data_IF_817614438272
#
_entry.id   IF_817614438272
#
_cell.length_a   1.000
_cell.length_b   1.000
_cell.length_c   1.000
_cell.angle_alpha   90.00
_cell.angle_beta   90.00
_cell.angle_gamma   90.00
#
_symmetry.space_group_name_H-M   'P 1'
#
loop_
_entity.id
_entity.type
_entity.pdbx_description
1 polymer ?
#
# COMPACT_ATOMS: atom_id res chain seq x y z
N UNK A 1 27.01 -27.09 4.19
CA UNK A 1 26.07 -26.21 4.13
C UNK A 1 25.91 -24.85 5.22
N UNK A 2 25.96 -23.85 4.87
CA UNK A 2 25.96 -22.52 5.84
C UNK A 2 24.48 -22.42 6.82
N UNK A 3 24.26 -22.67 8.07
CA UNK A 3 22.94 -22.22 8.69
C UNK A 3 23.22 -20.79 8.87
N UNK A 4 22.23 -20.32 7.99
CA UNK A 4 21.57 -18.75 8.35
C UNK A 4 20.89 -18.51 9.50
N UNK A 5 20.98 -17.71 10.54
CA UNK A 5 20.38 -17.21 11.36
C UNK A 5 19.59 -16.10 11.15
N UNK A 6 18.66 -15.50 12.60
CA UNK A 6 17.82 -14.47 11.97
C UNK A 6 18.55 -13.34 12.34
N UNK A 7 19.65 -12.73 12.97
CA UNK A 7 20.27 -11.75 12.97
C UNK A 7 21.25 -11.67 11.64
N UNK A 8 21.96 -12.98 11.09
CA UNK A 8 22.86 -12.94 9.64
C UNK A 8 21.41 -12.24 8.86
N UNK A 9 19.97 -12.62 8.86
CA UNK A 9 19.12 -12.37 7.60
C UNK A 9 18.73 -10.82 8.18
N UNK A 10 18.56 -10.36 8.97
CA UNK A 10 18.37 -8.77 9.64
C UNK A 10 19.75 -8.07 8.86
N UNK A 11 20.84 -8.35 9.15
CA UNK A 11 22.14 -7.47 8.79
C UNK A 11 22.23 -7.91 6.89
N UNK A 12 21.72 -8.75 6.42
CA UNK A 12 21.93 -8.59 4.99
C UNK A 12 20.49 -7.85 4.32
N UNK A 13 19.35 -7.73 4.97
CA UNK A 13 18.50 -7.20 4.76
C UNK A 13 18.79 -5.74 4.48
N UNK A 14 19.55 -5.34 5.79
CA UNK A 14 19.53 -3.82 6.09
C UNK A 14 20.96 -3.46 5.36
N UNK A 15 21.76 -4.49 4.71
CA UNK A 15 22.38 -4.51 4.01
C UNK A 15 21.98 -3.86 2.29
N UNK A 16 20.84 -4.00 1.92
CA UNK A 16 19.26 -4.10 0.86
C UNK A 16 19.96 -5.44 0.26
N UNK A 17 19.69 -6.42 0.71
CA UNK A 17 19.96 -7.59 -0.04
C UNK A 17 17.94 -7.83 0.00
N UNK A 18 17.86 -8.87 -0.99
CA UNK A 18 16.38 -9.40 -0.97
C UNK A 18 16.60 -10.53 -0.10
N UNK A 19 14.84 -11.04 -0.08
CA UNK A 19 14.52 -12.71 0.76
C UNK A 19 14.96 -13.50 -0.28
N UNK A 20 15.14 -13.07 -1.83
CA UNK A 20 15.47 -14.06 -2.78
C UNK A 20 17.08 -14.44 -2.77
N UNK A 21 17.67 -13.40 -3.36
CA UNK A 21 19.09 -13.32 -3.30
C UNK A 21 19.70 -14.01 -2.03
N UNK A 22 19.03 -14.03 -0.50
CA UNK A 22 19.37 -14.62 0.24
C UNK A 22 19.05 -15.71 0.13
N UNK A 23 17.88 -16.47 -0.16
CA UNK A 23 18.07 -17.91 -0.48
C UNK A 23 18.85 -18.59 -1.46
N UNK A 24 19.02 -17.64 -2.52
CA UNK A 24 19.99 -18.31 -3.36
C UNK A 24 20.96 -18.38 -2.92
N UNK A 25 21.88 -17.54 -1.96
CA UNK A 25 22.85 -17.48 -1.41
C UNK A 25 23.17 -18.23 -0.26
N UNK A 26 22.18 -18.56 0.52
CA UNK A 26 23.10 -19.73 1.45
C UNK A 26 21.98 -21.17 0.93
N UNK A 27 21.20 -21.48 -0.22
CA UNK A 27 21.08 -22.93 -0.61
C UNK A 27 19.79 -23.09 0.04
N UNK A 28 18.98 -22.20 0.38
CA UNK A 28 17.21 -22.03 1.14
C UNK A 28 16.35 -21.89 0.65
N UNK A 29 15.20 -22.52 0.87
CA UNK A 29 14.23 -21.53 0.39
C UNK A 29 13.33 -20.47 1.01
N UNK A 30 13.44 -19.32 -0.39
CA UNK A 30 12.58 -18.37 0.10
C UNK A 30 11.69 -18.07 1.47
N UNK A 31 10.39 -19.14 1.36
CA UNK A 31 9.75 -19.58 2.40
C UNK A 31 10.59 -19.02 4.16
N UNK A 32 11.83 -19.94 3.95
CA UNK A 32 12.47 -20.19 5.44
C UNK A 32 13.11 -18.89 5.80
N UNK A 33 13.89 -18.33 4.69
CA UNK A 33 14.19 -16.52 4.87
C UNK A 33 13.35 -15.77 5.44
N UNK A 34 11.86 -15.95 5.11
CA UNK A 34 10.82 -14.95 5.24
C UNK A 34 9.95 -15.36 6.88
N UNK A 35 10.79 -16.75 7.18
CA UNK A 35 10.35 -17.16 8.93
C UNK A 35 11.20 -16.16 9.60
N UNK A 36 12.91 -16.65 8.97
CA UNK A 36 13.85 -15.81 10.12
C UNK A 36 13.82 -14.72 9.79
N UNK A 37 13.30 -13.99 9.04
CA UNK A 37 13.14 -12.23 8.95
C UNK A 37 12.23 -11.72 10.00
N UNK A 38 11.07 -12.38 9.82
CA UNK A 38 9.55 -12.34 11.03
C UNK A 38 10.35 -12.56 12.55
N UNK A 39 10.99 -13.20 12.64
CA UNK A 39 11.75 -13.55 13.99
C UNK A 39 12.87 -12.71 14.05
N UNK A 40 13.18 -12.04 13.33
CA UNK A 40 14.18 -10.70 13.36
C UNK A 40 13.92 -10.07 13.25
N UNK A 41 12.08 -9.72 13.68
CA UNK A 41 11.45 -8.24 13.64
C UNK A 41 11.39 -7.50 11.96
N UNK A 42 11.68 -8.18 11.51
CA UNK A 42 11.53 -7.75 10.10
C UNK A 42 10.16 -7.90 9.57
N UNK A 43 9.33 -6.84 9.50
CA UNK A 43 7.92 -6.17 8.52
C UNK A 43 7.98 -6.22 7.33
N UNK A 44 7.31 -6.98 6.65
CA UNK A 44 7.78 -6.21 5.14
C UNK A 44 6.67 -4.97 5.26
N UNK A 45 6.84 -4.32 4.16
CA UNK A 45 6.31 -3.03 4.08
C UNK A 45 4.44 -3.28 3.31
N UNK A 46 4.36 -4.48 2.68
CA UNK A 46 3.50 -4.70 2.57
C UNK A 46 2.28 -5.26 3.38
N UNK A 47 3.11 -5.79 4.78
CA UNK A 47 1.82 -5.66 6.10
C UNK A 47 1.63 -4.39 6.69
N UNK A 48 2.45 -3.45 6.84
CA UNK A 48 2.34 -2.24 7.27
C UNK A 48 1.22 -1.84 6.74
N UNK A 49 1.46 -1.69 5.22
CA UNK A 49 0.41 -0.98 4.18
C UNK A 49 -1.02 -1.50 5.12
N UNK A 50 -1.24 -2.80 4.82
CA UNK A 50 -2.21 -3.72 4.97
C UNK A 50 -3.23 -3.54 6.76
N UNK A 51 -2.08 -3.46 7.37
CA UNK A 51 -3.14 -3.19 8.90
C UNK A 51 -2.91 -1.87 9.53
N UNK A 52 -2.54 -0.43 8.71
CA UNK A 52 -2.55 0.87 8.63
C UNK A 52 -3.71 0.96 7.48
N UNK A 53 -4.46 -0.17 7.03
CA UNK A 53 -5.31 0.30 5.83
C UNK A 53 -6.62 1.15 6.98
N UNK A 54 -7.54 2.23 6.03
CA UNK A 54 -8.35 3.14 7.00
C UNK A 54 -10.01 2.13 7.58
N UNK A 55 -9.92 1.50 6.81
CA UNK A 55 -11.34 0.51 7.00
C UNK A 55 -10.98 -0.77 6.67
N UNK A 56 -12.10 -1.61 7.96
CA UNK A 56 -12.04 -3.31 7.23
C UNK A 56 -12.59 -3.79 5.97
N UNK A 57 -11.51 -3.91 5.05
CA UNK A 57 -12.08 -4.70 4.12
C UNK A 57 -12.70 -5.75 3.84
N UNK A 58 -13.71 -6.13 3.14
CA UNK A 58 -14.76 -7.32 3.17
C UNK A 58 -13.51 -8.01 1.91
N UNK A 59 -13.53 -9.33 2.29
CA UNK A 59 -12.83 -9.80 0.47
C UNK A 59 -13.18 -9.95 -0.31
N UNK A 60 -14.61 -9.91 -0.87
CA UNK A 60 -14.86 -9.44 -2.02
C UNK A 60 -14.36 -8.15 -2.96
N UNK A 61 -14.14 -7.22 -2.18
CA UNK A 61 -13.88 -6.50 -2.53
C UNK A 61 -12.07 -5.65 -2.35
N UNK A 62 -11.79 -6.81 -2.32
CA UNK A 62 -9.81 -6.69 -2.45
C UNK A 62 -9.48 -6.74 -3.51
N UNK A 63 -10.43 -6.93 -4.55
CA UNK A 63 -10.09 -6.69 -6.27
C UNK A 63 -10.25 -5.59 -6.79
N UNK A 64 -11.01 -4.83 -6.23
CA UNK A 64 -11.35 -3.41 -6.55
C UNK A 64 -10.29 -2.49 -6.69
N UNK A 65 -10.55 -1.75 -7.95
CA UNK A 65 -9.24 -0.77 -8.35
C UNK A 65 -8.58 0.31 -7.43
N UNK A 66 -9.54 0.83 -6.53
CA UNK A 66 -9.43 1.86 -6.17
C UNK A 66 -8.94 1.19 -4.32
N UNK A 67 -9.09 0.09 -4.12
CA UNK A 67 -8.55 -0.43 -3.53
C UNK A 67 -6.93 -0.88 -3.34
N UNK A 68 -6.85 -1.72 -4.44
CA UNK A 68 -5.13 -1.81 -5.35
C UNK A 68 -4.59 -0.58 -5.20
N UNK A 69 -5.14 0.73 -5.55
CA UNK A 69 -4.35 2.04 -6.35
C UNK A 69 -3.78 2.72 -4.98
N UNK A 70 -5.05 2.56 -3.62
CA UNK A 70 -4.44 2.53 -2.18
C UNK A 70 -3.21 1.81 -1.90
N UNK A 71 -3.24 0.60 -2.12
CA UNK A 71 -1.92 -0.12 -1.68
C UNK A 71 -1.18 0.34 -2.13
N UNK A 72 -0.98 0.43 -3.51
CA UNK A 72 0.27 0.78 -4.43
C UNK A 72 0.52 2.38 -3.48
N UNK A 73 0.16 3.31 -3.31
CA UNK A 73 0.23 4.37 -2.92
C UNK A 73 0.81 4.23 -1.67
N UNK A 74 0.17 3.95 -0.36
CA UNK A 74 1.38 3.33 0.47
C UNK A 74 2.42 2.46 0.33
N UNK A 75 2.67 1.55 -0.37
CA UNK A 75 3.32 1.19 -0.79
C UNK A 75 4.71 2.40 -1.32
N UNK A 76 4.40 3.32 -1.85
CA UNK A 76 5.40 4.47 -2.64
C UNK A 76 5.63 5.21 -1.18
N UNK A 77 4.43 5.88 -0.89
CA UNK A 77 4.72 6.97 0.26
C UNK A 77 5.78 6.31 1.49
N UNK A 78 6.07 5.08 2.04
CA UNK A 78 6.89 4.29 3.04
C UNK A 78 7.90 4.45 1.78
N UNK A 79 8.12 3.56 0.85
CA UNK A 79 9.79 3.88 0.17
C UNK A 79 9.00 3.74 -1.22
N UNK A 80 9.52 4.83 -2.22
CA UNK A 80 9.53 4.69 -3.15
C UNK A 80 9.87 4.27 -4.06
N UNK A 81 11.07 3.23 -3.78
CA UNK A 81 12.12 1.93 -4.16
C UNK A 81 11.01 0.56 -4.20
N UNK A 82 10.05 0.45 -3.35
CA UNK A 82 9.04 -0.81 -2.71
C UNK A 82 8.21 -1.35 -3.67
N UNK A 83 8.13 -0.01 -5.03
CA UNK A 83 6.71 -0.44 -5.79
C UNK A 83 7.69 -0.19 -7.72
N UNK A 84 7.29 -0.84 -8.51
CA UNK A 84 7.95 -0.23 -9.40
C UNK A 84 7.70 0.78 -10.32
N UNK A 85 8.04 1.46 -11.06
CA UNK A 85 7.44 2.87 -11.43
C UNK A 85 6.17 2.51 -13.20
N UNK A 86 6.33 1.32 -13.21
CA UNK A 86 5.36 0.61 -14.21
C UNK A 86 4.11 0.88 -13.23
N UNK A 87 4.21 0.11 -12.04
CA UNK A 87 2.84 -0.21 -11.18
C UNK A 87 2.33 0.91 -10.84
N UNK A 88 3.18 2.19 -10.31
CA UNK A 88 2.67 3.51 -9.87
C UNK A 88 1.97 4.26 -11.58
N UNK A 89 2.45 4.20 -12.79
CA UNK A 89 1.92 4.65 -13.61
C UNK A 89 0.65 4.34 -13.60
N UNK A 90 0.05 3.13 -13.60
CA UNK A 90 -0.64 2.33 -13.32
C UNK A 90 -2.11 3.28 -12.38
N UNK A 91 -1.31 3.71 -11.30
CA UNK A 91 -2.82 4.39 -10.03
C UNK A 91 -2.60 6.05 -10.59
N UNK A 92 -1.90 6.58 -11.63
CA UNK A 92 -2.06 8.08 -11.87
C UNK A 92 -3.42 8.47 -12.81
N UNK A 93 -4.35 7.41 -12.68
CA UNK A 93 -5.15 8.34 -13.38
C UNK A 93 -6.06 8.17 -12.03
N UNK A 94 -5.89 7.53 -10.92
CA UNK A 94 -6.77 7.59 -9.64
C UNK A 94 -5.98 8.67 -9.17
N UNK A 95 -5.18 8.83 -8.72
CA UNK A 95 -4.54 10.66 -7.84
C UNK A 95 -4.59 11.45 -9.02
N UNK A 96 -4.51 11.85 -9.88
CA UNK A 96 -5.74 12.35 -11.04
C UNK A 96 -7.00 12.85 -10.43
N UNK A 97 -7.91 12.08 -10.64
CA UNK A 97 -9.09 11.80 -10.38
C UNK A 97 -9.37 12.70 -8.81
N UNK A 98 -8.85 12.33 -7.56
CA UNK A 98 -8.59 12.72 -6.58
C UNK A 98 -7.98 14.34 -6.31
N UNK A 99 -6.78 14.86 -7.20
CA UNK A 99 -6.33 15.92 -7.06
C UNK A 99 -6.97 16.88 -7.92
N UNK A 100 -7.49 16.69 -9.30
CA UNK A 100 -8.72 17.34 -10.27
C UNK A 100 -9.77 17.78 -10.09
N UNK A 101 -10.41 16.58 -8.95
CA UNK A 101 -11.66 17.06 -9.18
C UNK A 101 -12.06 17.41 -7.67
N UNK A 102 -11.22 17.24 -6.68
CA UNK A 102 -11.28 17.82 -5.45
C UNK A 102 -11.71 16.27 -4.78
N UNK A 103 -11.21 15.84 -5.14
CA UNK A 103 -12.28 14.01 -4.42
C UNK A 103 -11.17 13.56 -3.63
N UNK A 104 -11.83 12.67 -3.03
CA UNK A 104 -11.51 11.48 -1.79
C UNK A 104 -12.17 10.44 -2.22
N UNK A 105 -11.09 9.28 -2.19
CA UNK A 105 -11.22 7.97 -2.11
C UNK A 105 -12.35 7.36 -0.56
N UNK A 106 -13.42 6.71 -0.96
CA UNK A 106 -13.91 6.07 0.50
C UNK A 106 -14.69 4.35 0.51
N UNK A 107 -14.54 4.13 0.97
CA UNK A 107 -14.92 2.59 1.06
C UNK A 107 -16.52 2.71 1.86
N UNK A 108 -17.40 1.90 1.51
CA UNK A 108 -18.55 1.45 2.15
C UNK A 108 -18.77 0.13 0.80
N UNK A 109 -19.03 -1.10 1.59
CA UNK A 109 -19.80 -2.33 0.83
C UNK A 109 -20.80 -2.21 0.14
N UNK A 110 -21.94 -0.83 0.57
CA UNK A 110 -23.13 -0.60 -0.13
C UNK A 110 -22.86 0.16 -1.31
N UNK A 111 -21.52 0.48 -1.76
CA UNK A 111 -21.69 1.83 -3.00
C UNK A 111 -21.53 0.80 -4.41
N UNK A 112 -22.66 0.80 -4.92
CA UNK A 112 -22.30 0.33 -6.25
C UNK A 112 -21.62 0.55 -7.27
N UNK A 113 -21.14 -0.38 -7.85
CA UNK A 113 -20.45 -0.04 -9.44
C UNK A 113 -21.26 0.76 -10.15
N UNK A 114 -20.31 1.73 -10.93
CA UNK A 114 -20.73 3.24 -11.45
C UNK A 114 -20.16 2.80 -12.74
N UNK A 115 -20.82 1.97 -14.35
CA UNK A 115 -20.09 2.03 -15.30
C UNK A 115 -19.31 3.40 -15.97
N UNK A 116 -18.12 2.97 -16.51
CA UNK A 116 -17.49 3.92 -16.59
C UNK A 116 -16.40 4.84 -15.62
N UNK A 117 -16.56 4.92 -14.65
CA UNK A 117 -16.27 5.40 -13.74
C UNK A 117 -15.26 4.34 -12.27
N UNK A 118 -16.46 3.30 -11.58
CA UNK A 118 -15.55 2.23 -10.61
C UNK A 118 -16.57 1.16 -11.42
N UNK A 119 -15.91 0.13 -11.90
CA UNK A 119 -16.45 -0.57 -12.44
C UNK A 119 -17.02 -1.97 -11.52
N UNK A 120 -16.52 -1.84 -10.08
CA UNK A 120 -16.43 -3.21 -8.84
C UNK A 120 -17.52 -2.13 -7.62
N UNK A 121 -17.77 -2.75 -7.19
CA UNK A 121 -18.86 -2.11 -5.85
C UNK A 121 -18.13 -1.44 -4.66
N UNK A 122 -18.40 -1.09 -3.66
CA UNK A 122 -17.48 -1.11 -2.29
C UNK A 122 -16.97 0.15 -2.35
N UNK A 123 -16.53 0.94 -3.33
CA UNK A 123 -15.36 2.11 -3.29
C UNK A 123 -15.86 2.87 -3.66
N UNK A 124 -15.83 4.15 -3.84
CA UNK A 124 -16.44 5.66 -4.87
C UNK A 124 -14.96 6.45 -4.23
N UNK A 125 -15.49 7.61 -4.99
CA UNK A 125 -14.82 8.93 -5.30
C UNK A 125 -15.93 9.35 -4.76
N UNK A 126 -15.65 10.40 -3.42
CA UNK A 126 -16.59 11.35 -3.11
C UNK A 126 -16.33 12.70 -2.54
N UNK A 127 -16.83 13.69 -2.66
CA UNK A 127 -16.21 15.05 -2.71
C UNK A 127 -15.65 15.32 -1.35
N UNK A 128 -14.25 16.19 -1.31
CA UNK A 128 -13.44 16.52 -0.84
C UNK A 128 -14.17 17.06 0.42
N UNK A 129 -13.85 17.28 1.67
CA UNK A 129 -14.00 18.22 3.12
C UNK A 129 -13.04 18.24 4.08
N UNK A 130 -13.64 19.59 4.65
CA UNK A 130 -12.04 20.09 5.60
C UNK A 130 -11.20 19.27 6.35
N UNK A 131 -12.11 18.03 6.59
CA UNK A 131 -11.70 16.80 7.91
C UNK A 131 -10.59 16.23 7.36
N UNK A 132 -10.77 16.02 5.55
CA UNK A 132 -9.95 15.14 4.84
C UNK A 132 -8.23 15.76 4.85
N UNK A 133 -8.48 16.90 4.94
CA UNK A 133 -6.72 16.88 5.22
C UNK A 133 -6.39 16.70 3.41
N UNK A 134 -5.21 16.76 3.92
CA UNK A 134 -4.34 16.19 2.56
C UNK A 134 -4.32 14.69 2.28
N UNK A 135 -5.45 14.21 2.82
CA UNK A 135 -5.53 12.52 2.48
C UNK A 135 -6.20 12.28 1.45
N UNK A 136 -5.80 11.59 0.56
CA UNK A 136 -6.54 10.78 -0.68
C UNK A 136 -7.88 9.89 -0.31
N UNK A 137 -7.74 9.61 1.15
CA UNK A 137 -9.02 8.82 1.37
C UNK A 137 -9.83 9.74 2.30
N UNK A 138 -11.20 8.86 2.35
CA UNK A 138 -12.41 9.71 3.41
C UNK A 138 -12.11 10.20 4.52
N UNK A 139 -12.08 10.69 5.35
CA UNK A 139 -12.12 10.97 7.09
C UNK A 139 -13.84 11.38 7.28
N UNK A 140 -13.90 10.17 8.05
CA UNK A 140 -15.08 9.85 8.68
C UNK A 140 -15.16 9.09 9.68
N UNK A 141 -16.20 9.04 10.85
CA UNK A 141 -15.86 8.61 12.09
C UNK A 141 -15.53 7.19 12.49
N UNK A 142 -15.49 6.59 11.16
CA UNK A 142 -14.74 4.99 10.91
C UNK A 142 -13.83 4.74 10.40
N UNK A 143 -13.20 6.31 10.27
CA UNK A 143 -11.87 6.03 9.75
C UNK A 143 -10.95 5.67 10.35
N UNK A 144 -9.90 4.86 10.48
CA UNK A 144 -8.77 4.57 11.22
C UNK A 144 -7.64 5.37 10.82
N UNK A 145 -7.32 6.63 11.18
CA UNK A 145 -5.38 6.77 10.85
C UNK A 145 -4.77 6.94 11.47
N UNK A 146 -3.78 5.62 11.61
CA UNK A 146 -3.00 6.11 12.48
C UNK A 146 -1.38 6.70 12.43
N UNK A 147 -1.02 6.68 13.26
CA UNK A 147 0.57 7.87 13.35
C UNK A 147 1.21 6.75 11.75
N UNK A 148 1.41 6.22 11.45
CA UNK A 148 1.99 5.41 10.35
C UNK A 148 1.16 5.51 9.14
N UNK A 149 -0.59 5.43 9.00
CA UNK A 149 -1.46 5.40 8.39
C UNK A 149 -1.40 7.50 7.35
N UNK A 150 -0.80 8.12 8.45
CA UNK A 150 -0.86 9.84 8.00
C UNK A 150 0.33 9.63 7.07
N UNK A 151 1.09 8.74 7.47
CA UNK A 151 1.94 8.72 6.54
C UNK A 151 1.61 8.26 4.86
N UNK A 152 1.10 7.02 4.98
CA UNK A 152 0.48 6.45 4.07
C UNK A 152 -0.57 6.75 2.86
N UNK A 153 -1.69 7.89 3.34
CA UNK A 153 -2.83 8.05 3.13
C UNK A 153 -2.69 9.45 2.47
N UNK A 154 -1.52 10.33 2.57
CA UNK A 154 -1.40 11.35 2.14
C UNK A 154 -1.29 11.32 0.48
N UNK A 155 -1.39 12.79 -0.10
CA UNK A 155 -1.83 12.93 -1.45
C UNK A 155 -0.12 12.41 -1.87
N UNK A 156 0.60 11.43 -2.83
CA UNK A 156 1.94 11.05 -2.88
C UNK A 156 2.72 12.10 -3.52
N UNK A 157 4.02 12.53 -3.40
CA UNK A 157 4.68 13.14 -4.08
C UNK A 157 6.27 12.54 -4.74
N UNK A 158 5.98 13.41 -5.99
CA UNK A 158 7.29 12.17 -6.26
C UNK A 158 6.90 11.61 -7.57
N UNK A 159 5.32 11.51 -7.80
CA UNK A 159 5.35 10.10 -9.10
C UNK A 159 4.90 10.59 -10.64
N UNK A 160 5.96 10.38 -10.90
CA UNK A 160 6.45 10.70 -12.17
C UNK A 160 4.82 11.17 -13.31
N UNK A 161 4.81 11.93 -13.65
CA UNK A 161 3.27 12.22 -14.58
C UNK A 161 2.22 12.96 -13.62
N UNK A 162 2.59 13.35 -12.58
CA UNK A 162 1.68 14.28 -11.39
C UNK A 162 1.62 15.61 -11.40
N UNK A 163 2.98 15.73 -12.23
CA UNK A 163 2.99 17.19 -12.38
C UNK A 163 2.30 18.01 -13.50
#
# INVERSE_FOLDING_TARGET
>A
MSIIDPATVRYCLAQGMTQTELAREYGVTRQYIHKLAKQAGHEPLRTIVTENFPWPIQPDFTKNNLYQALRVVGLWNMDTKSVSLSTVKKVIGVLRKVHHFGSVIDYDPGYPAIPGLITTPGFAYVPRTESDENFIVKIKPETRITPIGRKLWGMPEGVPGMN
#
